data_IF_804100935531
#
_entry.id   IF_804100935531
#
_cell.length_a   1.000
_cell.length_b   1.000
_cell.length_c   1.000
_cell.angle_alpha   90.00
_cell.angle_beta   90.00
_cell.angle_gamma   90.00
#
_symmetry.space_group_name_H-M   'P 1'
#
loop_
_entity.id
_entity.type
_entity.pdbx_description
1 polymer ?
#
# COMPACT_ATOMS: atom_id res chain seq x y z
N UNK A 1 -15.88 13.63 -19.73
CA UNK A 1 -14.36 13.68 -19.55
C UNK A 1 -13.85 12.08 -18.08
N UNK A 2 -13.56 10.80 -18.76
CA UNK A 2 -13.37 9.60 -17.72
C UNK A 2 -12.39 9.76 -16.89
N UNK A 3 -12.88 10.03 -15.49
CA UNK A 3 -12.56 9.85 -14.28
C UNK A 3 -11.73 8.69 -13.98
N UNK A 4 -11.26 8.60 -15.03
CA UNK A 4 -9.74 7.19 -14.82
C UNK A 4 -9.53 7.43 -13.78
N UNK A 5 -9.76 7.08 -12.40
CA UNK A 5 -9.50 6.50 -11.30
C UNK A 5 -8.64 5.43 -11.06
N UNK A 6 -7.30 5.10 -11.57
CA UNK A 6 -6.62 3.82 -11.87
C UNK A 6 -7.08 2.74 -10.54
N UNK A 7 -7.40 1.88 -10.92
CA UNK A 7 -7.62 0.86 -9.96
C UNK A 7 -6.87 0.49 -9.19
N UNK A 8 -6.24 0.91 -8.27
CA UNK A 8 -5.21 0.55 -7.73
C UNK A 8 -5.16 -0.75 -7.56
N UNK A 9 -4.64 -2.04 -7.95
CA UNK A 9 -4.70 -3.02 -7.28
C UNK A 9 -3.92 -3.41 -5.99
N UNK A 10 -4.74 -2.98 -5.27
CA UNK A 10 -3.83 -3.42 -3.69
C UNK A 10 -3.99 -5.04 -3.23
N UNK A 11 -3.67 -5.63 -4.20
CA UNK A 11 -4.02 -7.01 -3.99
C UNK A 11 -2.81 -7.63 -3.87
N UNK A 12 -2.11 -7.92 -2.43
CA UNK A 12 -1.42 -8.43 -1.20
C UNK A 12 -1.51 -10.00 -1.95
N UNK A 13 -0.61 -10.78 -2.66
CA UNK A 13 -0.63 -12.06 -3.02
C UNK A 13 0.41 -12.36 -1.66
N UNK A 14 -0.74 -12.88 -0.70
CA UNK A 14 0.02 -13.63 0.87
C UNK A 14 0.39 -15.26 0.25
N UNK A 15 0.45 -15.23 -1.03
CA UNK A 15 1.06 -17.07 -0.94
C UNK A 15 2.75 -17.06 -1.79
N UNK A 16 2.45 -15.97 -2.09
CA UNK A 16 3.76 -15.72 -3.25
C UNK A 16 4.95 -14.70 -3.03
N UNK A 17 3.93 -13.51 -2.73
CA UNK A 17 4.44 -12.00 -1.53
C UNK A 17 4.87 -11.96 -0.68
N UNK A 18 4.86 -13.07 -0.08
CA UNK A 18 5.78 -13.17 1.30
C UNK A 18 7.36 -13.58 1.52
N UNK A 19 8.27 -12.81 1.93
CA UNK A 19 9.39 -12.96 2.21
C UNK A 19 10.23 -13.06 3.37
N UNK A 20 10.68 -13.81 3.83
CA UNK A 20 11.69 -13.98 5.35
C UNK A 20 12.76 -12.70 4.89
N UNK A 21 12.73 -12.04 6.36
CA UNK A 21 13.66 -10.79 6.32
C UNK A 21 15.13 -10.81 5.78
N UNK A 22 15.62 -12.35 6.41
CA UNK A 22 17.01 -12.59 6.22
C UNK A 22 17.04 -12.96 4.57
N UNK A 23 15.87 -13.22 3.14
CA UNK A 23 15.93 -13.29 1.66
C UNK A 23 15.76 -11.92 1.40
N UNK A 24 14.85 -11.03 2.09
CA UNK A 24 14.84 -9.78 1.66
C UNK A 24 15.90 -9.08 1.49
N UNK A 25 17.21 -9.08 3.00
CA UNK A 25 18.12 -8.46 2.80
C UNK A 25 18.96 -8.42 1.59
N UNK A 26 19.46 -10.22 1.55
CA UNK A 26 20.20 -10.66 0.59
C UNK A 26 19.74 -10.31 -1.06
N UNK A 27 18.33 -9.99 -1.37
CA UNK A 27 17.90 -10.17 -2.61
C UNK A 27 16.93 -8.44 -2.74
N UNK A 28 17.47 -7.76 -1.91
CA UNK A 28 16.55 -6.14 -2.10
C UNK A 28 16.28 -6.21 -3.12
N UNK A 29 17.77 -5.79 -4.59
CA UNK A 29 17.67 -5.07 -5.74
C UNK A 29 16.57 -5.56 -6.58
N UNK A 30 16.56 -7.35 -6.63
CA UNK A 30 15.45 -7.60 -6.97
C UNK A 30 14.12 -8.02 -7.00
N UNK A 31 14.07 -8.10 -5.04
CA UNK A 31 12.27 -7.41 -5.09
C UNK A 31 12.14 -6.18 -5.10
N UNK A 32 12.56 -5.05 -5.49
CA UNK A 32 12.32 -3.88 -5.76
C UNK A 32 12.28 -3.49 -7.21
N UNK A 33 13.03 -4.36 -8.17
CA UNK A 33 12.20 -4.58 -9.12
C UNK A 33 11.19 -5.17 -9.70
N UNK A 34 10.83 -6.66 -8.78
CA UNK A 34 9.57 -6.84 -8.79
C UNK A 34 8.63 -6.38 -8.59
N UNK A 35 8.25 -5.24 -7.50
CA UNK A 35 7.71 -4.87 -6.70
C UNK A 35 6.91 -3.40 -8.11
N UNK A 36 8.13 -3.26 -8.29
CA UNK A 36 7.83 -1.99 -9.53
C UNK A 36 7.34 -2.70 -10.67
N UNK A 37 7.72 -3.76 -11.32
CA UNK A 37 7.28 -4.58 -12.56
C UNK A 37 5.57 -4.94 -12.23
N UNK A 38 5.13 -5.34 -11.61
CA UNK A 38 4.02 -6.34 -10.84
C UNK A 38 3.35 -5.22 -10.03
N UNK A 39 3.68 -3.87 -10.17
CA UNK A 39 2.87 -2.79 -8.99
C UNK A 39 1.75 -3.63 -8.02
N UNK A 40 2.84 -4.86 -7.65
CA UNK A 40 2.68 -5.57 -6.35
C UNK A 40 3.49 -5.13 -4.72
N UNK A 41 2.65 -5.38 -4.37
CA UNK A 41 3.67 -5.41 -2.67
C UNK A 41 3.91 -6.47 -2.38
N UNK A 42 5.15 -6.51 -1.64
CA UNK A 42 5.82 -7.42 -1.29
C UNK A 42 5.81 -7.52 0.31
N UNK A 43 4.97 -8.30 1.39
CA UNK A 43 5.03 -8.91 2.26
C UNK A 43 6.46 -8.71 3.01
N UNK A 44 7.48 -8.67 3.73
CA UNK A 44 8.51 -8.74 4.68
C UNK A 44 8.20 -9.61 6.25
N UNK A 45 8.77 -10.64 6.35
CA UNK A 45 8.19 -11.58 7.45
C UNK A 45 9.26 -11.41 8.47
N UNK A 46 8.88 -11.91 9.95
CA UNK A 46 9.71 -11.89 10.73
C UNK A 46 9.54 -12.75 11.58
N UNK A 47 10.18 -14.01 11.98
CA UNK A 47 9.96 -15.16 12.64
C UNK A 47 8.18 -15.76 12.41
N UNK A 48 8.09 -15.46 11.01
CA UNK A 48 6.93 -16.10 10.89
C UNK A 48 5.79 -14.99 11.00
N UNK A 49 5.84 -13.75 10.96
CA UNK A 49 4.96 -12.95 11.62
C UNK A 49 5.16 -11.40 10.46
N UNK A 50 4.24 -11.22 9.57
CA UNK A 50 4.29 -9.68 8.89
C UNK A 50 4.98 -9.05 9.81
N UNK A 51 5.70 -8.38 9.29
CA UNK A 51 6.79 -7.09 9.98
C UNK A 51 6.87 -5.55 9.21
N UNK A 52 6.73 -5.95 7.76
CA UNK A 52 6.94 -4.79 6.81
C UNK A 52 6.39 -4.87 5.94
N UNK A 53 6.38 -4.24 4.71
CA UNK A 53 6.35 -4.17 3.10
C UNK A 53 6.78 -3.28 2.46
N UNK A 54 6.88 -4.00 1.39
CA UNK A 54 8.15 -3.24 0.28
C UNK A 54 7.23 -3.32 -0.89
N UNK A 55 6.74 -1.98 -1.63
CA UNK A 55 6.11 -1.31 -2.39
C UNK A 55 6.87 -0.47 -3.26
N UNK A 56 6.12 -0.01 -4.48
CA UNK A 56 7.20 1.21 -5.27
C UNK A 56 6.83 2.51 -4.78
N UNK A 57 7.61 3.79 -4.71
CA UNK A 57 6.84 5.33 -3.97
C UNK A 57 5.72 5.53 -4.69
N UNK A 58 5.21 5.03 -6.23
CA UNK A 58 4.31 5.67 -6.96
C UNK A 58 3.19 5.21 -6.21
N UNK A 59 3.70 3.91 -5.71
CA UNK A 59 2.02 3.27 -4.74
C UNK A 59 1.92 3.72 -3.67
N UNK A 60 3.38 3.84 -3.07
CA UNK A 60 2.88 4.73 -1.61
C UNK A 60 2.31 5.74 -1.71
N UNK A 61 3.00 6.71 -2.52
CA UNK A 61 2.22 8.40 -3.04
C UNK A 61 0.64 8.08 -3.64
N UNK A 62 0.48 7.63 -3.81
CA UNK A 62 -1.20 7.08 -4.12
C UNK A 62 -1.94 6.96 -3.15
N UNK A 63 -1.61 5.93 -2.75
CA UNK A 63 -2.00 5.45 -1.05
C UNK A 63 -1.93 6.13 -0.06
N UNK A 64 -0.93 6.91 0.19
CA UNK A 64 -0.79 8.41 1.02
C UNK A 64 -2.06 9.28 0.55
N UNK A 65 -2.19 9.60 -0.18
CA UNK A 65 -3.04 10.80 -0.81
C UNK A 65 -4.35 10.16 -0.92
N UNK A 66 -4.93 8.88 -1.35
CA UNK A 66 -6.10 8.40 -0.74
C UNK A 66 -5.96 8.56 0.76
N UNK A 67 -5.59 8.46 1.62
CA UNK A 67 -5.96 8.03 2.66
C UNK A 67 -5.80 9.55 3.20
N UNK A 68 -5.41 10.67 2.95
CA UNK A 68 -5.32 12.33 3.74
C UNK A 68 -6.15 12.58 3.10
N UNK A 69 -6.75 12.40 1.73
CA UNK A 69 -8.33 12.69 1.35
C UNK A 69 -9.43 12.12 2.28
N UNK A 70 -9.43 10.65 2.41
CA UNK A 70 -10.06 10.07 3.41
C UNK A 70 -10.48 10.71 4.90
N UNK A 71 -9.15 11.23 5.76
CA UNK A 71 -9.61 11.75 6.78
C UNK A 71 -10.29 13.16 6.71
N UNK A 72 -9.37 13.96 5.35
CA UNK A 72 -10.36 15.35 5.25
C UNK A 72 -11.45 15.01 4.92
N UNK A 73 -12.09 13.86 4.06
CA UNK A 73 -13.54 13.93 4.51
C UNK A 73 -14.45 13.51 5.89
N UNK A 74 -13.67 12.68 6.33
CA UNK A 74 -14.31 12.58 8.08
C UNK A 74 -14.72 13.74 8.58
N UNK A 75 -13.47 14.50 8.74
CA UNK A 75 -13.85 15.58 9.09
C UNK A 75 -15.14 16.69 8.84
N UNK A 76 -15.07 16.48 7.62
CA UNK A 76 -16.20 17.46 7.28
C UNK A 76 -17.70 16.90 7.86
N UNK A 77 -17.80 15.96 8.41
CA UNK A 77 -19.14 15.03 8.51
C UNK A 77 -19.66 15.06 9.78
N UNK A 78 -18.91 15.54 10.90
CA UNK A 78 -18.89 15.78 12.16
C UNK A 78 -19.03 17.37 12.36
N UNK A 79 -19.42 18.08 11.91
CA UNK A 79 -19.04 19.60 12.22
C UNK A 79 -20.66 20.26 11.21
N UNK A 80 -21.60 19.60 11.29
CA UNK A 80 -22.92 19.84 10.56
C UNK A 80 -24.36 19.41 11.09
N UNK A 81 -24.13 19.02 12.84
CA UNK A 81 -25.33 18.34 13.32
C UNK A 81 -25.07 19.25 14.45
N UNK A 82 -25.79 20.37 14.51
CA UNK A 82 -26.16 20.87 16.01
C UNK A 82 -26.83 22.44 15.58
N UNK A 83 -27.94 22.32 14.54
CA UNK A 83 -28.98 23.34 14.94
C UNK A 83 -30.01 22.67 14.20
N UNK A 84 -31.16 22.99 15.22
CA UNK A 84 -32.43 22.49 15.02
C UNK A 84 -33.24 22.01 16.11
#
# INVERSE_FOLDING_TARGET
MSNQNPVLSLDVDLQRGMVPISKAASSLAMLMKRAREQNQPIVITQKGYPSGVLLSIELFTALRTMAEAAEAAKGKTTAGETDG
#
